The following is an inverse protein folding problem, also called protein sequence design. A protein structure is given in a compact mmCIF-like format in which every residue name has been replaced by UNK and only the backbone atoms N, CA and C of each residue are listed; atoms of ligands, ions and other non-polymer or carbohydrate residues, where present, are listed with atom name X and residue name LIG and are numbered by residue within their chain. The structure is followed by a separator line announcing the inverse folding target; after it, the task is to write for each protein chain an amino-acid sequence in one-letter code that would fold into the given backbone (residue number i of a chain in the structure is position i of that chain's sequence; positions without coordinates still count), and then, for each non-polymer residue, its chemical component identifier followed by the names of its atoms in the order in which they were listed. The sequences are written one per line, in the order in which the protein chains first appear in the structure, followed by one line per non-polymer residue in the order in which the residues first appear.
data_IF_442395991388
#
_entry.id   IF_442395991388
#
_cell.length_a   1.000
_cell.length_b   1.000
_cell.length_c   1.000
_cell.angle_alpha   90.00
_cell.angle_beta   90.00
_cell.angle_gamma   90.00
#
_symmetry.space_group_name_H-M   'P 1'
#
loop_
_entity.id
_entity.type
_entity.pdbx_description
1 polymer ?
#
# COMPACT_ATOMS: atom_id res chain seq x y z
N UNK A 1 26.42 1.59 11.95
CA UNK A 1 26.67 0.36 12.00
C UNK A 1 25.84 -0.47 11.95
N UNK A 2 25.58 -1.67 10.56
CA UNK A 2 24.47 -1.85 10.21
C UNK A 2 24.77 -3.74 9.72
N UNK A 3 24.80 -4.85 10.60
CA UNK A 3 25.19 -6.38 10.62
C UNK A 3 23.89 -6.12 9.60
N UNK A 4 23.77 -6.64 8.66
CA UNK A 4 22.59 -7.66 7.92
C UNK A 4 21.92 -8.87 8.91
N UNK A 5 20.64 -8.78 9.26
CA UNK A 5 20.37 -9.62 9.70
C UNK A 5 20.47 -11.13 10.17
N UNK A 6 20.66 -11.56 8.24
CA UNK A 6 20.90 -12.77 8.25
C UNK A 6 22.22 -13.58 8.61
N UNK A 7 23.16 -12.63 9.38
CA UNK A 7 24.37 -12.88 9.70
C UNK A 7 24.34 -13.35 11.48
N UNK A 8 23.26 -13.17 12.00
CA UNK A 8 22.50 -13.62 13.40
C UNK A 8 22.51 -14.35 13.37
N UNK A 9 22.86 -15.26 14.42
CA UNK A 9 22.18 -16.39 15.10
C UNK A 9 20.87 -16.49 15.66
N UNK A 10 19.85 -17.10 15.41
CA UNK A 10 18.39 -16.91 15.52
C UNK A 10 18.48 -16.50 17.44
N UNK A 11 19.21 -17.50 18.24
CA UNK A 11 19.33 -17.31 19.41
C UNK A 11 19.28 -16.44 19.94
N UNK A 12 21.06 -15.27 19.60
CA UNK A 12 21.23 -14.32 19.68
C UNK A 12 20.44 -13.04 19.32
N UNK A 13 19.90 -13.22 18.43
CA UNK A 13 18.99 -12.26 17.79
C UNK A 13 17.49 -12.48 19.26
N UNK A 14 16.85 -13.12 19.42
CA UNK A 14 16.16 -13.37 20.77
C UNK A 14 16.66 -12.65 21.68
N UNK A 15 18.03 -13.42 22.33
CA UNK A 15 18.49 -12.70 23.36
C UNK A 15 18.85 -11.12 23.56
N UNK A 16 19.06 -10.41 22.26
CA UNK A 16 18.75 -9.10 22.11
C UNK A 16 17.93 -8.32 22.27
N UNK A 17 16.91 -9.11 21.54
CA UNK A 17 15.63 -8.59 21.67
C UNK A 17 14.68 -8.66 22.80
N UNK A 18 14.57 -9.53 23.69
CA UNK A 18 14.68 -9.47 25.21
C UNK A 18 15.02 -8.66 25.70
N UNK A 19 16.50 -8.29 26.11
CA UNK A 19 17.25 -7.38 26.55
C UNK A 19 16.45 -6.26 26.44
N UNK A 20 16.36 -5.04 25.33
CA UNK A 20 15.33 -4.42 24.68
C UNK A 20 13.99 -4.67 25.69
N UNK A 21 12.94 -5.13 25.17
CA UNK A 21 12.02 -5.58 25.91
C UNK A 21 12.38 -5.66 27.30
N UNK A 22 13.11 -6.16 28.36
CA UNK A 22 13.07 -6.18 29.61
C UNK A 22 13.53 -4.75 30.61
N UNK A 23 14.56 -4.16 29.27
CA UNK A 23 14.40 -2.87 30.04
C UNK A 23 13.76 -1.85 29.90
N UNK A 24 13.01 -1.65 28.54
CA UNK A 24 11.47 -1.04 28.60
C UNK A 24 10.57 -1.09 29.32
N UNK A 25 10.48 -2.25 30.07
CA UNK A 25 9.43 -2.63 31.01
C UNK A 25 9.53 -2.19 32.41
N UNK A 26 11.03 -2.42 32.55
CA UNK A 26 11.60 -2.06 34.04
C UNK A 26 11.66 -0.35 33.89
N UNK A 27 11.33 0.35 33.00
CA UNK A 27 11.25 1.73 33.41
C UNK A 27 10.05 2.65 34.11
N UNK A 28 10.25 3.57 35.03
CA UNK A 28 9.17 4.59 35.56
C UNK A 28 8.20 5.04 34.37
N UNK A 29 7.07 5.29 34.29
CA UNK A 29 6.11 6.18 33.92
C UNK A 29 6.55 7.49 33.77
N UNK A 30 7.02 8.04 34.19
CA UNK A 30 7.07 9.91 34.27
C UNK A 30 8.69 9.87 33.92
N UNK A 31 8.69 10.87 32.60
CA UNK A 31 9.59 11.41 31.98
C UNK A 31 11.26 10.41 31.61
N UNK A 32 10.92 8.93 31.76
CA UNK A 32 12.61 8.70 31.59
C UNK A 32 12.12 7.53 30.16
N UNK A 33 11.67 7.69 29.02
CA UNK A 33 11.24 7.27 28.22
C UNK A 33 11.59 7.93 27.01
N UNK A 34 11.57 9.18 27.17
CA UNK A 34 12.30 9.83 26.26
C UNK A 34 13.57 10.33 26.59
N UNK A 35 14.16 10.33 27.16
CA UNK A 35 15.55 10.31 27.94
C UNK A 35 15.71 8.49 27.25
N UNK A 36 15.29 7.90 27.81
CA UNK A 36 15.57 6.14 27.28
C UNK A 36 15.77 6.03 25.77
N UNK A 37 15.11 6.37 24.76
CA UNK A 37 14.48 6.35 23.56
C UNK A 37 16.26 7.79 23.18
N UNK A 38 16.33 8.60 23.17
CA UNK A 38 17.01 9.61 22.57
C UNK A 38 18.39 8.70 23.31
N UNK A 39 18.65 7.86 24.60
CA UNK A 39 20.04 7.26 24.94
C UNK A 39 20.81 6.32 23.94
N UNK A 40 19.60 5.43 23.67
CA UNK A 40 19.86 4.00 23.06
C UNK A 40 19.67 3.99 21.54
N UNK A 41 18.56 4.82 21.02
CA UNK A 41 18.66 4.81 19.15
C UNK A 41 18.99 6.10 18.99
N UNK A 42 19.87 5.93 17.87
CA UNK A 42 20.45 6.81 17.06
C UNK A 42 19.48 7.79 16.46
N UNK A 43 19.87 9.24 15.88
CA UNK A 43 18.53 10.10 15.50
C UNK A 43 18.23 9.70 14.21
N UNK A 44 18.83 8.74 13.55
CA UNK A 44 18.22 8.01 12.14
C UNK A 44 17.00 6.63 12.68
N UNK A 45 17.64 6.23 13.64
CA UNK A 45 16.78 4.90 14.01
C UNK A 45 14.94 5.53 14.50
N UNK A 46 15.40 6.26 15.61
CA UNK A 46 14.21 7.42 16.18
C UNK A 46 13.40 7.97 15.42
N UNK A 47 13.88 8.91 14.04
CA UNK A 47 13.00 9.27 12.51
C UNK A 47 12.16 7.74 11.61
N UNK A 48 12.72 6.98 11.72
CA UNK A 48 12.67 5.78 11.41
C UNK A 48 11.22 5.08 11.71
N UNK A 49 11.64 4.71 13.01
CA UNK A 49 10.40 4.52 13.95
C UNK A 49 8.91 5.68 13.97
N UNK A 50 9.22 6.57 14.27
CA UNK A 50 8.61 7.95 14.29
C UNK A 50 7.68 8.12 12.91
N UNK A 51 8.46 7.87 11.98
CA UNK A 51 8.16 7.63 10.47
C UNK A 51 6.38 6.24 10.31
N UNK A 52 7.10 5.45 10.65
CA UNK A 52 6.77 4.19 10.86
C UNK A 52 4.86 4.63 11.84
N UNK A 53 5.55 5.06 13.21
CA UNK A 53 3.85 5.40 13.92
C UNK A 53 3.43 6.20 12.96
N UNK A 54 3.63 7.38 12.58
CA UNK A 54 3.09 7.72 11.54
C UNK A 54 2.03 7.62 10.67
N UNK A 55 2.89 6.93 9.48
CA UNK A 55 2.08 6.00 8.76
C UNK A 55 1.22 5.22 9.36
N UNK A 56 1.09 4.48 10.60
CA UNK A 56 0.59 3.68 10.83
C UNK A 56 -1.40 4.46 11.47
N UNK A 57 -0.76 5.86 12.15
CA UNK A 57 -1.55 6.52 12.22
C UNK A 57 -2.78 7.03 11.39
N UNK A 58 -1.55 7.72 10.15
CA UNK A 58 -2.60 8.23 8.81
C UNK A 58 -3.15 6.82 8.81
N UNK A 59 -2.76 5.95 8.08
CA UNK A 59 -3.06 4.36 7.79
C UNK A 59 -4.41 3.93 8.47
N UNK A 60 -4.87 4.40 10.03
CA UNK A 60 -5.72 3.98 11.01
C UNK A 60 -6.92 4.65 10.39
N UNK A 61 -6.25 6.14 10.71
CA UNK A 61 -7.43 7.64 9.73
C UNK A 61 -8.01 7.32 8.33
N UNK A 62 -7.48 6.16 7.66
CA UNK A 62 -7.85 6.10 6.39
C UNK A 62 -7.33 6.77 4.89
N UNK A 63 -6.71 7.53 5.31
CA UNK A 63 -5.81 7.88 4.24
C UNK A 63 -4.86 7.04 3.44
N UNK A 64 -4.98 7.12 2.14
CA UNK A 64 -4.77 6.70 0.82
C UNK A 64 -3.03 6.69 0.72
N UNK A 65 -1.85 5.70 -0.04
CA UNK A 65 -0.98 5.18 0.02
C UNK A 65 -0.15 6.63 -0.86
N UNK A 66 -0.87 7.68 -1.12
CA UNK A 66 -0.37 8.74 -2.27
C UNK A 66 -0.60 10.26 -0.92
N UNK A 67 -1.47 10.20 -0.86
CA UNK A 67 -1.34 11.09 0.32
C UNK A 67 -0.28 11.42 1.58
N UNK A 68 -0.47 9.71 2.24
CA UNK A 68 0.98 9.36 2.66
C UNK A 68 1.96 9.59 2.23
N UNK A 69 2.65 8.91 1.37
CA UNK A 69 4.01 9.58 0.48
C UNK A 69 3.71 11.24 0.17
N UNK A 70 3.25 11.98 -0.26
CA UNK A 70 3.07 13.06 -0.43
C UNK A 70 3.32 14.37 0.79
N UNK A 71 2.86 13.65 1.83
CA UNK A 71 3.02 14.40 3.07
C UNK A 71 4.47 13.54 4.19
N UNK A 72 4.58 12.50 4.01
CA UNK A 72 5.93 11.91 4.64
C UNK A 72 7.03 11.50 3.98
N UNK A 73 6.57 12.02 2.20
CA UNK A 73 8.29 11.48 1.40
C UNK A 73 8.65 10.36 2.29
N UNK A 74 7.57 9.55 1.67
CA UNK A 74 7.87 7.75 2.30
C UNK A 74 7.68 6.72 0.92
N UNK A 75 8.65 6.15 0.21
CA UNK A 75 8.68 5.02 -0.69
C UNK A 75 7.58 4.21 -0.23
N UNK A 76 6.53 3.60 -1.49
CA UNK A 76 6.04 2.57 -1.62
C UNK A 76 6.21 1.62 -0.63
N UNK A 77 7.07 1.08 -0.65
CA UNK A 77 8.03 -0.29 0.15
C UNK A 77 7.86 0.04 1.58
N UNK A 78 8.25 1.48 2.29
CA UNK A 78 8.06 1.64 3.59
C UNK A 78 6.32 1.63 4.28
N UNK A 79 5.39 2.26 3.47
CA UNK A 79 4.24 1.90 3.54
C UNK A 79 4.02 0.49 3.54
N UNK A 80 3.80 -0.09 2.20
CA UNK A 80 3.31 -1.54 2.42
C UNK A 80 3.99 -2.61 3.55
N UNK A 81 5.38 -2.63 4.15
CA UNK A 81 5.71 -3.03 5.06
C UNK A 81 5.17 -2.49 6.35
N UNK A 82 4.98 -1.14 7.00
CA UNK A 82 3.97 -0.77 8.03
C UNK A 82 2.29 -1.21 8.22
N UNK A 83 1.82 -1.34 6.36
CA UNK A 83 0.51 -1.71 6.32
C UNK A 83 0.45 -3.03 6.69
N UNK A 84 1.49 -3.87 6.02
CA UNK A 84 1.68 -5.62 6.46
C UNK A 84 1.61 -5.44 8.32
N UNK A 85 2.68 -4.99 8.81
CA UNK A 85 2.86 -5.33 10.20
C UNK A 85 2.00 -5.17 10.75
N UNK A 86 0.86 -3.62 10.70
CA UNK A 86 -0.30 -3.11 11.50
C UNK A 86 -1.81 -4.57 11.09
N UNK A 87 -1.69 -4.91 10.10
CA UNK A 87 -2.50 -5.77 9.67
C UNK A 87 -2.11 -7.12 10.78
N UNK A 88 -1.00 -7.55 10.71
CA UNK A 88 -0.33 -8.68 11.61
C UNK A 88 -0.70 -8.86 13.07
N UNK A 89 -0.40 -7.49 13.29
CA UNK A 89 -0.53 -7.26 14.89
C UNK A 89 -1.86 -6.66 15.55
N UNK A 90 -2.71 -6.56 15.02
CA UNK A 90 -4.50 -5.59 14.93
C UNK A 90 -5.08 -6.71 14.06
N UNK A 91 -5.72 -7.82 14.32
CA UNK A 91 -6.66 -8.46 13.71
C UNK A 91 -8.17 -7.55 13.48
N UNK A 92 -8.83 -6.71 14.31
CA UNK A 92 -9.57 -5.66 14.30
C UNK A 92 -9.16 -5.31 13.05
N UNK A 93 -8.32 -4.37 12.99
CA UNK A 93 -8.26 -3.51 12.05
C UNK A 93 -8.15 -3.87 10.49
N UNK A 94 -7.87 -5.65 10.51
CA UNK A 94 -8.02 -6.25 8.86
C UNK A 94 -9.37 -6.47 8.65
N UNK A 95 -10.41 -6.23 9.79
CA UNK A 95 -11.84 -6.02 9.41
C UNK A 95 -12.41 -4.77 9.37
N UNK A 96 -12.01 -4.12 9.82
CA UNK A 96 -11.80 -2.46 9.14
C UNK A 96 -11.61 -2.19 7.73
N UNK A 97 -10.37 -2.33 7.85
CA UNK A 97 -9.93 -2.43 6.61
C UNK A 97 -10.68 -3.03 5.62
N UNK A 98 -11.17 -4.41 5.01
CA UNK A 98 -11.79 -4.89 4.55
C UNK A 98 -12.79 -4.06 4.34
N UNK A 99 -13.96 -4.09 4.87
CA UNK A 99 -15.18 -3.15 5.17
C UNK A 99 -14.79 -1.89 4.27
N UNK A 100 -14.14 -0.75 4.64
CA UNK A 100 -13.60 0.19 4.36
C UNK A 100 -13.09 0.16 2.33
N UNK A 101 -12.56 -0.97 2.35
CA UNK A 101 -12.22 -1.42 0.64
C UNK A 101 -13.63 -2.26 -0.24
N UNK A 102 -14.48 -2.45 0.57
CA UNK A 102 -16.07 -2.86 0.79
C UNK A 102 -16.92 -2.16 -0.10
N UNK A 103 -16.52 -0.83 0.60
CA UNK A 103 -17.92 0.65 0.29
C UNK A 103 -16.83 0.96 -0.64
N UNK A 104 -15.53 1.50 -0.74
CA UNK A 104 -14.74 2.25 -1.66
C UNK A 104 -15.21 1.47 -2.92
N UNK A 105 -15.04 0.05 -3.38
CA UNK A 105 -15.52 -0.71 -4.28
C UNK A 105 -17.20 -0.82 -4.68
N UNK A 106 -17.80 -0.34 -3.39
CA UNK A 106 -19.35 -0.48 -4.16
C UNK A 106 -19.32 1.28 -5.13
N UNK A 107 -18.65 2.46 -4.31
CA UNK A 107 -18.58 3.89 -4.34
C UNK A 107 -17.65 3.82 -5.91
N UNK A 108 -17.18 3.17 -6.28
CA UNK A 108 -16.64 2.97 -8.06
C UNK A 108 -17.03 2.28 -8.48
N UNK A 109 -18.01 1.24 -8.20
CA UNK A 109 -18.96 0.46 -8.80
C UNK A 109 -19.79 1.14 -10.16
N UNK A 110 -20.28 2.34 -9.17
CA UNK A 110 -21.07 3.06 -9.63
C UNK A 110 -20.84 4.03 -10.66
N UNK A 111 -18.77 4.30 -10.77
CA UNK A 111 -18.59 5.16 -11.22
C UNK A 111 -17.57 4.66 -12.72
N UNK A 112 -17.96 3.26 -12.71
CA UNK A 112 -17.82 2.73 -14.10
C UNK A 112 -18.88 2.80 -15.31
N UNK A 113 -20.33 3.11 -14.83
CA UNK A 113 -21.05 3.19 -15.74
C UNK A 113 -20.82 4.65 -15.64
N UNK A 114 -20.33 5.04 -15.80
CA UNK A 114 -20.28 6.74 -16.58
C UNK A 114 -18.70 6.78 -17.19
N UNK A 115 -17.71 5.96 -16.61
CA UNK A 115 -17.03 5.50 -17.17
C UNK A 115 -16.83 5.23 -18.67
N UNK A 116 -17.83 4.27 -18.77
CA UNK A 116 -18.06 3.13 -19.90
C UNK A 116 -18.21 4.34 -21.02
N UNK A 117 -18.56 5.12 -21.37
CA UNK A 117 -19.24 6.24 -22.26
C UNK A 117 -18.24 7.02 -22.97
N UNK A 118 -16.80 7.00 -22.22
CA UNK A 118 -15.70 7.97 -22.46
C UNK A 118 -14.74 6.61 -22.78
N UNK A 119 -14.74 6.47 -24.73
CA UNK A 119 -13.77 5.41 -25.32
C UNK A 119 -13.22 5.99 -25.39
N UNK A 120 -11.95 5.00 -24.79
CA UNK A 120 -10.45 5.89 -24.01
C UNK A 120 -9.78 5.82 -25.19
N UNK A 121 -9.22 6.85 -25.74
CA UNK A 121 -8.26 6.78 -26.60
C UNK A 121 -6.90 6.18 -26.79
N UNK A 122 -7.43 5.27 -28.51
CA UNK A 122 -7.30 3.91 -28.74
C UNK A 122 -7.72 2.77 -28.46
N UNK A 123 -8.60 2.84 -27.74
CA UNK A 123 -9.50 1.90 -28.31
C UNK A 123 -10.21 1.06 -29.13
N UNK A 124 -10.53 0.22 -29.47
CA UNK A 124 -10.99 -0.67 -30.64
C UNK A 124 -12.75 -0.11 -31.10
N UNK A 125 -12.82 0.19 -29.84
CA UNK A 125 -14.17 0.72 -30.12
C UNK A 125 -14.42 2.41 -30.57
N UNK A 126 -13.43 2.93 -29.80
CA UNK A 126 -13.10 4.43 -30.34
C UNK A 126 -12.57 4.56 -31.76
N UNK A 127 -11.60 3.44 -31.85
CA UNK A 127 -11.13 3.25 -33.61
C UNK A 127 -12.59 3.33 -34.59
N UNK A 128 -13.24 2.12 -34.02
CA UNK A 128 -14.26 2.07 -35.13
C UNK A 128 -15.23 3.05 -35.14
N UNK A 129 -15.42 4.27 -34.15
CA UNK A 129 -16.39 4.93 -33.85
C UNK A 129 -15.63 6.13 -35.56
N UNK A 130 -14.74 6.53 -35.08
CA UNK A 130 -13.62 7.59 -35.91
C UNK A 130 -13.55 7.59 -37.23
N UNK A 131 -12.99 6.17 -37.63
CA UNK A 131 -12.75 5.19 -39.10
C UNK A 131 -13.54 4.43 -39.58
N UNK A 132 -14.81 4.74 -39.77
CA UNK A 132 -15.77 3.56 -39.75
C UNK A 132 -15.33 3.09 -41.33
N UNK A 133 -14.69 3.47 -42.21
CA UNK A 133 -14.38 3.28 -43.69
C UNK A 133 -13.35 2.17 -43.47
N UNK A 134 -12.22 2.38 -42.56
CA UNK A 134 -10.99 1.33 -42.82
C UNK A 134 -11.96 0.11 -42.20
N UNK A 135 -12.81 0.06 -41.58
CA UNK A 135 -13.99 -1.21 -41.26
C UNK A 135 -14.45 -1.70 -42.31
N UNK A 136 -15.19 -1.16 -43.16
CA UNK A 136 -15.39 -1.50 -44.41
C UNK A 136 -14.70 -2.91 -45.40
N UNK A 137 -13.65 -2.93 -45.56
CA UNK A 137 -12.89 -3.61 -46.29
C UNK A 137 -13.09 -4.68 -45.33
N UNK A 138 -12.99 -5.01 -43.99
CA UNK A 138 -12.82 -6.30 -42.86
C UNK A 138 -14.35 -6.62 -43.16
N UNK A 139 -15.64 -5.75 -43.45
CA UNK A 139 -17.28 -6.20 -43.71
C UNK A 139 -17.32 -7.24 -45.28
N UNK A 140 -16.14 -6.56 -45.94
CA UNK A 140 -16.39 -6.96 -47.15
C UNK A 140 -15.91 -8.30 -47.57
N UNK A 141 -14.91 -8.07 -47.13
CA UNK A 141 -13.60 -9.46 -46.78
C UNK A 141 -14.50 -10.61 -45.67
N UNK A 142 -14.95 -10.25 -44.87
CA UNK A 142 -15.66 -11.38 -44.28
C UNK A 142 -17.07 -11.89 -44.88
N UNK A 143 -17.82 -10.70 -45.99
CA UNK A 143 -19.29 -11.42 -46.55
C UNK A 143 -18.80 -12.12 -47.51
N UNK A 144 -17.47 -12.09 -48.50
CA UNK A 144 -17.26 -12.64 -49.53
C UNK A 144 -16.55 -14.24 -49.08
N UNK A 145 -15.95 -14.28 -47.87
CA UNK A 145 -15.77 -15.78 -47.10
C UNK A 145 -16.93 -16.75 -46.62
N UNK A 146 -17.66 -15.79 -46.58
CA UNK A 146 -19.03 -16.53 -45.78
C UNK A 146 -20.24 -17.10 -46.73
N UNK A 147 -19.94 -16.62 -48.26
CA UNK A 147 -20.77 -17.54 -49.47
C UNK A 147 -20.05 -18.19 -49.87
N UNK A 148 -18.79 -18.53 -49.10
CA UNK A 148 -17.70 -19.66 -50.40
C UNK A 148 -17.87 -21.05 -48.81
N UNK A 149 -18.93 -20.73 -48.37
CA UNK A 149 -19.64 -22.53 -47.39
C UNK A 149 -20.61 -22.05 -48.09
#
# INVERSE_FOLDING_TARGET
MSKNLKHVKPSERKRVINALYKTARSMPQKDPVVTFISSVLTESEQVLIGRRLLIAQMILAGKKQTEIAYELDVSPNTFSRTKKWLSGQIPEYDKALKEYRAEQNRLKGDSKLIHSNFATPFSFTALRKKYPAHFLLFALIYQVNKKTD
#
